data_IF_385207482320
#
_entry.id   IF_385207482320
#
_cell.length_a   1.000
_cell.length_b   1.000
_cell.length_c   1.000
_cell.angle_alpha   90.00
_cell.angle_beta   90.00
_cell.angle_gamma   90.00
#
_symmetry.space_group_name_H-M   'P 1'
#
loop_
_entity.id
_entity.type
_entity.pdbx_description
1 polymer ?
#
# COMPACT_ATOMS: atom_id res chain seq x y z
N UNK A 1 21.02 2.23 17.31
CA UNK A 1 20.34 2.98 18.08
C UNK A 1 19.08 2.37 17.45
N UNK A 2 18.59 1.45 18.38
CA UNK A 2 17.46 0.71 18.40
C UNK A 2 16.27 1.21 18.48
N UNK A 3 15.29 1.62 17.41
CA UNK A 3 14.17 2.06 17.44
C UNK A 3 13.21 0.94 18.17
N UNK A 4 13.53 -0.11 18.76
CA UNK A 4 13.23 -1.30 19.10
C UNK A 4 12.54 -1.61 20.51
N UNK A 5 11.87 -1.56 21.19
CA UNK A 5 10.68 -2.03 22.34
C UNK A 5 10.79 -1.50 23.33
N UNK A 6 10.67 0.26 23.22
CA UNK A 6 10.14 0.74 24.46
C UNK A 6 8.53 0.80 24.63
N UNK A 7 7.70 0.69 24.97
CA UNK A 7 6.61 1.00 26.13
C UNK A 7 6.91 2.35 26.34
N UNK A 8 6.74 3.81 26.04
CA UNK A 8 7.03 4.90 26.59
C UNK A 8 5.59 5.62 27.11
N UNK A 9 5.66 5.95 28.36
CA UNK A 9 4.25 6.54 29.08
C UNK A 9 5.05 8.09 29.39
N UNK A 10 3.83 9.00 29.09
CA UNK A 10 4.56 10.56 29.42
C UNK A 10 3.55 11.31 29.93
N UNK A 11 3.14 11.87 30.37
CA UNK A 11 2.32 12.62 31.50
C UNK A 11 1.98 13.87 30.46
N UNK A 12 0.81 13.83 30.16
CA UNK A 12 0.41 14.90 28.92
C UNK A 12 -0.40 15.62 29.49
N UNK A 13 -1.04 17.08 29.24
CA UNK A 13 -2.59 17.61 29.23
C UNK A 13 -3.59 17.34 28.77
N UNK A 14 -4.77 16.51 29.68
CA UNK A 14 -5.95 16.49 29.16
C UNK A 14 -6.51 17.57 28.34
N UNK A 15 -6.40 17.53 26.66
CA UNK A 15 -7.35 17.72 25.85
C UNK A 15 -8.14 17.35 25.33
N UNK A 16 -9.38 18.27 25.32
CA UNK A 16 -11.07 17.35 24.60
C UNK A 16 -11.56 18.83 23.42
N UNK A 17 -11.48 18.13 22.21
CA UNK A 17 -11.65 19.36 21.17
C UNK A 17 -11.24 20.73 21.27
N UNK A 18 -9.57 20.54 21.48
CA UNK A 18 -8.54 21.30 21.85
C UNK A 18 -9.05 22.53 22.77
N UNK A 19 -9.49 22.12 23.53
CA UNK A 19 -9.83 23.02 24.88
C UNK A 19 -8.93 21.96 26.04
N UNK A 20 -8.31 22.70 26.94
CA UNK A 20 -7.65 21.97 28.18
C UNK A 20 -8.44 21.77 28.90
N UNK A 21 -8.43 20.35 29.89
CA UNK A 21 -9.92 20.17 30.81
C UNK A 21 -8.64 19.81 32.10
N UNK A 22 -9.71 19.89 32.95
CA UNK A 22 -8.99 19.49 34.22
C UNK A 22 -9.02 18.41 34.55
N UNK A 23 -7.95 17.26 34.58
CA UNK A 23 -7.62 15.91 34.55
C UNK A 23 -6.23 15.69 34.27
N UNK A 24 -5.52 14.40 34.57
CA UNK A 24 -4.39 13.79 34.62
C UNK A 24 -4.54 13.15 32.67
N UNK A 25 -3.59 13.68 32.18
CA UNK A 25 -3.84 12.44 30.69
C UNK A 25 -2.11 11.90 30.37
N UNK A 26 -1.87 10.92 29.15
CA UNK A 26 -0.86 10.39 29.30
C UNK A 26 -1.01 9.66 28.42
N UNK A 27 0.13 10.18 27.38
CA UNK A 27 0.49 9.64 25.99
C UNK A 27 1.37 8.48 26.21
N UNK A 28 0.54 7.22 25.36
CA UNK A 28 1.41 5.96 25.32
C UNK A 28 2.06 5.87 23.99
N UNK A 29 3.60 5.60 23.97
CA UNK A 29 4.06 5.05 22.71
C UNK A 29 4.15 3.68 22.51
N UNK A 30 3.13 2.87 21.70
CA UNK A 30 3.05 1.39 21.73
C UNK A 30 4.06 0.63 21.44
N UNK A 31 5.47 1.42 20.83
CA UNK A 31 6.38 1.07 20.18
C UNK A 31 6.02 0.55 18.29
N UNK A 32 7.08 0.25 17.35
CA UNK A 32 6.50 -0.41 16.07
C UNK A 32 6.32 -1.48 15.99
N UNK A 33 6.19 -2.37 17.10
CA UNK A 33 6.25 -4.05 17.16
C UNK A 33 4.98 -4.03 17.61
N UNK A 34 4.66 -3.19 18.81
CA UNK A 34 3.05 -3.69 19.42
C UNK A 34 2.17 -3.11 18.37
N UNK A 35 2.15 -1.57 17.81
CA UNK A 35 1.23 -0.68 17.17
C UNK A 35 1.19 -2.20 16.00
N UNK A 36 1.79 -2.61 15.21
CA UNK A 36 1.96 -3.49 13.80
C UNK A 36 1.06 -5.19 14.08
N UNK A 37 1.58 -5.50 15.70
CA UNK A 37 0.63 -6.58 16.13
C UNK A 37 -0.48 -6.21 15.94
N UNK A 38 -0.61 -5.35 16.71
CA UNK A 38 -2.29 -4.53 17.30
C UNK A 38 -3.19 -4.18 15.52
N UNK A 39 -2.11 -3.66 14.82
CA UNK A 39 -3.15 -3.47 13.09
C UNK A 39 -3.20 -4.82 12.80
N UNK A 40 -2.28 -6.07 13.16
CA UNK A 40 -2.65 -7.38 12.45
C UNK A 40 -3.64 -7.72 12.60
N UNK A 41 -3.95 -7.85 14.37
CA UNK A 41 -5.12 -8.45 15.33
C UNK A 41 -6.45 -7.37 15.03
N UNK A 42 -6.67 -6.28 14.84
CA UNK A 42 -7.60 -5.46 15.11
C UNK A 42 -7.51 -4.76 13.76
N UNK A 43 -7.74 -5.35 12.45
CA UNK A 43 -8.01 -4.46 11.15
C UNK A 43 -8.68 -3.47 10.98
N UNK A 44 -10.18 -3.68 11.86
CA UNK A 44 -11.10 -2.92 11.30
C UNK A 44 -11.81 -1.72 12.43
N UNK A 45 -10.92 -1.78 13.77
CA UNK A 45 -11.54 -1.57 14.86
C UNK A 45 -10.69 0.28 14.61
N UNK A 46 -9.95 0.68 13.48
CA UNK A 46 -9.27 1.96 13.69
C UNK A 46 -9.54 2.51 12.05
N UNK A 47 -10.66 3.54 12.36
CA UNK A 47 -11.15 3.70 10.90
C UNK A 47 -10.34 5.20 10.25
N UNK A 48 -9.08 5.02 10.59
CA UNK A 48 -8.00 6.19 9.72
C UNK A 48 -6.66 5.67 10.15
N UNK A 49 -6.12 6.83 9.03
CA UNK A 49 -5.05 6.55 7.87
C UNK A 49 -4.02 5.39 8.93
N UNK A 50 -3.81 3.80 8.54
CA UNK A 50 -2.87 3.09 8.72
C UNK A 50 -1.42 3.21 8.03
N UNK A 51 -0.46 4.16 9.00
CA UNK A 51 1.08 4.43 8.70
C UNK A 51 1.77 3.02 9.15
N UNK A 52 1.89 2.20 8.37
CA UNK A 52 2.74 1.12 8.62
C UNK A 52 4.06 1.63 8.87
N UNK A 53 4.88 1.56 10.24
CA UNK A 53 6.13 1.44 10.65
C UNK A 53 6.99 -0.15 9.73
N UNK A 54 7.27 0.13 8.78
CA UNK A 54 8.43 -0.10 8.39
C UNK A 54 9.91 -0.12 8.89
N UNK A 55 10.20 -1.52 9.09
CA UNK A 55 12.31 -1.03 9.33
C UNK A 55 12.93 -0.62 8.09
N UNK A 56 13.74 -0.51 8.34
CA UNK A 56 14.90 -0.09 6.70
C UNK A 56 15.11 -1.40 6.59
N UNK A 57 14.99 -2.35 6.60
CA UNK A 57 15.37 -3.76 5.90
C UNK A 57 14.29 -3.97 5.02
N UNK A 58 12.96 -4.08 5.46
CA UNK A 58 11.56 -4.19 5.21
C UNK A 58 11.37 -3.16 3.99
N UNK A 59 12.11 -1.78 4.43
CA UNK A 59 11.92 -1.15 3.04
C UNK A 59 12.82 -1.02 2.51
N UNK A 60 14.16 -2.07 2.27
CA UNK A 60 14.88 -1.91 1.39
C UNK A 60 14.54 -3.57 0.71
N UNK A 61 13.88 -4.36 1.45
CA UNK A 61 12.94 -5.47 0.72
C UNK A 61 11.92 -5.15 -0.57
N UNK A 62 11.49 -3.98 -0.08
CA UNK A 62 10.43 -3.60 -0.61
C UNK A 62 10.60 -2.81 -2.15
N UNK A 63 12.14 -2.37 -2.02
CA UNK A 63 12.31 -1.56 -2.91
C UNK A 63 13.48 -2.56 -3.92
N UNK A 64 13.68 -4.02 -3.14
CA UNK A 64 14.47 -4.86 -4.13
C UNK A 64 13.35 -5.25 -5.07
N UNK A 65 12.56 -5.94 -4.36
CA UNK A 65 11.18 -6.27 -4.69
C UNK A 65 10.46 -5.53 -6.11
N UNK A 66 10.37 -3.59 -5.91
CA UNK A 66 9.91 -3.04 -6.86
C UNK A 66 11.05 -3.18 -8.50
N UNK A 67 12.60 -3.17 -8.11
CA UNK A 67 13.51 -3.41 -8.83
C UNK A 67 13.17 -4.97 -9.75
N UNK A 68 12.80 -5.42 -8.83
CA UNK A 68 13.05 -7.05 -9.86
C UNK A 68 11.56 -6.97 -10.67
N UNK A 69 10.67 -6.68 -10.07
CA UNK A 69 8.98 -6.23 -11.12
C UNK A 69 9.50 -5.39 -12.05
N UNK A 70 10.76 -4.23 -12.20
CA UNK A 70 11.18 -3.51 -13.38
C UNK A 70 11.97 -4.31 -14.13
N UNK A 71 12.79 -5.27 -13.84
CA UNK A 71 13.59 -5.88 -14.50
C UNK A 71 12.73 -6.80 -15.35
N UNK A 72 12.19 -7.55 -14.97
CA UNK A 72 11.37 -8.62 -15.00
C UNK A 72 10.79 -8.63 -16.54
N UNK A 73 10.57 -7.43 -17.03
CA UNK A 73 9.23 -6.85 -17.96
C UNK A 73 10.45 -6.59 -18.76
N UNK A 74 10.34 -7.00 -20.25
CA UNK A 74 11.24 -6.20 -21.25
C UNK A 74 9.74 -5.58 -22.38
N UNK A 75 9.56 -4.18 -22.24
CA UNK A 75 8.80 -3.37 -22.76
C UNK A 75 9.48 -3.42 -24.31
N UNK A 76 8.66 -4.03 -25.19
CA UNK A 76 8.88 -4.49 -26.63
C UNK A 76 8.04 -3.42 -27.31
N UNK A 77 7.89 -3.64 -28.46
CA UNK A 77 6.65 -2.84 -28.85
C UNK A 77 5.44 -4.23 -29.04
N UNK A 78 5.51 -5.36 -29.54
CA UNK A 78 5.05 -6.56 -29.53
C UNK A 78 3.59 -6.75 -28.63
N UNK A 79 4.95 -6.42 -27.30
CA UNK A 79 3.89 -6.56 -25.80
C UNK A 79 3.28 -5.20 -25.82
N UNK A 80 3.40 -4.17 -26.25
CA UNK A 80 2.21 -2.81 -26.44
C UNK A 80 1.35 -3.12 -26.53
N UNK A 81 1.55 -3.48 -27.76
CA UNK A 81 0.06 -3.85 -29.03
C UNK A 81 -0.91 -5.14 -27.98
N UNK A 82 -0.20 -6.06 -28.07
CA UNK A 82 -0.99 -6.94 -26.94
C UNK A 82 -1.92 -6.53 -25.59
N UNK A 83 -0.76 -5.79 -24.96
CA UNK A 83 -1.53 -5.34 -23.78
C UNK A 83 -2.45 -4.42 -24.05
N UNK A 84 -2.19 -3.43 -25.17
CA UNK A 84 -3.79 -2.45 -25.85
C UNK A 84 -4.70 -3.43 -25.54
N UNK A 85 -4.59 -5.00 -26.28
CA UNK A 85 -6.23 -5.71 -26.49
C UNK A 85 -6.51 -6.59 -25.14
N UNK A 86 -5.31 -7.02 -24.47
CA UNK A 86 -5.74 -7.24 -23.27
C UNK A 86 -6.35 -6.79 -22.02
N UNK A 87 -5.98 -5.35 -22.13
CA UNK A 87 -6.62 -4.21 -21.30
C UNK A 87 -8.21 -4.17 -21.59
N UNK A 88 -9.01 -4.70 -22.82
CA UNK A 88 -10.48 -4.84 -23.23
C UNK A 88 -11.14 -5.91 -23.17
N UNK A 89 -9.69 -7.06 -22.85
CA UNK A 89 -10.36 -8.68 -22.78
C UNK A 89 -10.09 -8.66 -21.46
N UNK A 90 -9.81 -8.32 -20.41
CA UNK A 90 -10.18 -9.03 -18.84
C UNK A 90 -8.98 -7.92 -18.08
N UNK A 91 -9.61 -8.04 -16.86
CA UNK A 91 -9.06 -6.77 -15.61
C UNK A 91 -7.64 -7.21 -15.36
N UNK A 92 -6.94 -6.09 -14.82
CA UNK A 92 -5.59 -5.86 -14.87
C UNK A 92 -5.45 -6.87 -13.95
N UNK A 93 -5.68 -7.09 -12.99
CA UNK A 93 -5.11 -8.53 -12.05
C UNK A 93 -4.79 -9.33 -12.84
N UNK A 94 -6.02 -10.00 -13.49
CA UNK A 94 -5.38 -11.52 -14.24
C UNK A 94 -4.36 -10.77 -15.43
N UNK A 95 -4.13 -9.21 -15.99
CA UNK A 95 -2.64 -9.75 -16.78
C UNK A 95 -1.67 -9.26 -15.62
N UNK A 96 -1.59 -9.05 -14.46
CA UNK A 96 -0.71 -9.47 -13.90
C UNK A 96 0.04 -10.27 -13.63
N UNK A 97 -1.33 -11.40 -13.38
CA UNK A 97 -0.85 -12.46 -12.74
C UNK A 97 -0.38 -13.28 -14.36
N UNK A 98 -0.83 -13.30 -15.28
CA UNK A 98 -0.44 -13.85 -16.97
C UNK A 98 1.26 -13.39 -17.02
N UNK A 99 1.77 -12.08 -16.36
CA UNK A 99 2.72 -11.69 -16.55
C UNK A 99 4.13 -11.70 -15.54
N UNK A 100 3.14 -11.92 -14.63
CA UNK A 100 3.94 -12.53 -12.55
C UNK A 100 4.78 -11.17 -12.88
N UNK A 101 4.04 -9.74 -13.03
CA UNK A 101 4.12 -8.43 -12.66
C UNK A 101 3.19 -7.76 -11.57
N UNK A 102 3.63 -6.96 -10.84
CA UNK A 102 2.76 -6.17 -9.92
C UNK A 102 1.77 -5.49 -10.57
N UNK A 103 0.39 -5.24 -10.09
CA UNK A 103 -0.62 -4.91 -11.05
C UNK A 103 -0.75 -2.87 -11.30
N UNK A 104 0.39 -2.67 -10.46
CA UNK A 104 0.63 -0.85 -10.15
C UNK A 104 2.14 -1.06 -11.46
N UNK A 105 2.66 -1.80 -11.78
CA UNK A 105 3.47 -2.05 -13.16
C UNK A 105 3.21 -1.62 -14.11
N UNK A 106 1.86 -2.78 -14.60
CA UNK A 106 1.16 -2.66 -15.21
C UNK A 106 0.28 -1.30 -15.72
N UNK A 107 -0.57 -1.06 -14.56
CA UNK A 107 -0.93 0.83 -14.55
C UNK A 107 0.36 1.57 -15.08
N UNK A 108 1.46 1.62 -14.62
CA UNK A 108 2.54 2.65 -14.63
C UNK A 108 2.90 2.65 -15.84
N UNK A 109 2.64 1.39 -17.25
CA UNK A 109 2.99 0.99 -17.99
C UNK A 109 1.85 1.81 -19.33
N UNK A 110 0.71 1.65 -18.58
CA UNK A 110 -0.48 1.90 -19.70
C UNK A 110 -0.46 3.09 -19.04
N UNK A 111 -0.49 4.08 -18.37
CA UNK A 111 0.06 5.19 -18.04
C UNK A 111 1.62 6.39 -19.28
N UNK A 112 2.08 5.36 -18.79
CA UNK A 112 3.48 5.89 -19.79
C UNK A 112 3.28 5.97 -21.26
N UNK A 113 2.78 4.66 -21.76
CA UNK A 113 2.62 4.67 -23.22
C UNK A 113 0.98 4.93 -23.65
N UNK A 114 0.63 5.35 -23.05
CA UNK A 114 -1.07 6.24 -23.51
C UNK A 114 -1.86 5.71 -23.82
N UNK A 115 -2.09 4.39 -23.07
CA UNK A 115 -2.77 3.16 -23.32
C UNK A 115 -4.47 3.27 -23.36
N UNK A 116 -5.23 3.55 -23.83
CA UNK A 116 -6.85 4.20 -23.38
C UNK A 116 -7.09 2.38 -22.89
N UNK A 117 -7.70 2.40 -21.11
CA UNK A 117 -7.86 2.12 -20.28
C UNK A 117 -9.50 1.75 -20.40
N UNK A 118 -10.61 0.80 -20.16
CA UNK A 118 -11.82 0.56 -19.43
C UNK A 118 -11.89 1.69 -18.25
N UNK A 119 -13.07 2.54 -18.22
CA UNK A 119 -13.48 3.49 -16.89
C UNK A 119 -13.56 2.52 -15.38
N UNK A 120 -13.24 3.05 -14.27
CA UNK A 120 -13.37 2.89 -12.84
C UNK A 120 -14.72 2.11 -13.36
N UNK A 121 -14.59 0.82 -12.87
CA UNK A 121 -15.82 -0.22 -12.45
C UNK A 121 -16.22 -0.42 -13.56
N UNK A 122 -15.88 -0.77 -15.25
CA UNK A 122 -16.24 -1.16 -16.16
C UNK A 122 -16.38 -2.56 -15.77
N UNK A 123 -15.19 -2.79 -15.42
CA UNK A 123 -15.07 -4.10 -15.22
C UNK A 123 -16.27 -5.12 -14.17
N UNK A 124 -16.35 -4.25 -12.89
CA UNK A 124 -17.58 -4.58 -11.92
C UNK A 124 -19.15 -4.87 -12.15
N UNK A 125 -19.24 -3.91 -13.59
CA UNK A 125 -20.13 -4.03 -14.18
C UNK A 125 -20.91 -5.40 -15.60
N UNK A 126 -19.85 -5.81 -15.57
CA UNK A 126 -19.75 -6.86 -16.75
C UNK A 126 -19.48 -7.99 -16.10
N UNK A 127 -19.23 -8.33 -14.81
CA UNK A 127 -19.09 -9.90 -14.35
C UNK A 127 -20.64 -10.03 -13.48
N UNK A 128 -21.66 -8.86 -13.45
CA UNK A 128 -23.30 -9.72 -13.08
C UNK A 128 -24.06 -10.05 -14.64
#
# INVERSE_FOLDING_TARGET
NDIEYELRYKKSESIINEKKVKGESWDLALGAKLFNEMIRNYQFSMLRKRKIFESPEEKSERMRQTCIDRAKLKITDDFLENLKKLVWEMPLYKIAEKYSISNSRITEICKKYEIVKPQIGYWRKNLN
#
